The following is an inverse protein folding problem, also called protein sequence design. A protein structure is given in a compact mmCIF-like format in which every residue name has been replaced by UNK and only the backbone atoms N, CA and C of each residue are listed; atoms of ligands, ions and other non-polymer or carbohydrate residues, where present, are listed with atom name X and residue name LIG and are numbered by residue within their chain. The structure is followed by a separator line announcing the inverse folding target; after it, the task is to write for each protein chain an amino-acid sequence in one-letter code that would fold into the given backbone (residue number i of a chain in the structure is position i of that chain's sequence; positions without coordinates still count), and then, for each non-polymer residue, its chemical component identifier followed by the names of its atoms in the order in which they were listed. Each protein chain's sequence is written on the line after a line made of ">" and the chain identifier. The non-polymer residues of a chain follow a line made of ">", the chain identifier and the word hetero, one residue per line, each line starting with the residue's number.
data_IF_888168773413
#
_entry.id   IF_888168773413
#
_cell.length_a   1.000
_cell.length_b   1.000
_cell.length_c   1.000
_cell.angle_alpha   90.00
_cell.angle_beta   90.00
_cell.angle_gamma   90.00
#
_symmetry.space_group_name_H-M   'P 1'
#
loop_
_entity.id
_entity.type
_entity.pdbx_description
1 polymer ?
#
# COMPACT_ATOMS: atom_id res chain seq x y z
N UNK A 1 -4.88 -115.51 0.58
CA UNK A 1 -3.79 -115.10 1.40
C UNK A 1 -2.96 -113.78 0.80
N UNK A 2 -2.98 -112.93 1.88
CA UNK A 2 -2.13 -112.06 2.17
C UNK A 2 -2.17 -110.28 1.14
N UNK A 3 -2.30 -109.57 1.73
CA UNK A 3 -2.44 -108.78 2.88
C UNK A 3 -2.19 -107.44 2.83
N UNK A 4 -3.52 -106.62 3.79
CA UNK A 4 -3.48 -105.37 3.90
C UNK A 4 -2.93 -104.54 4.88
N UNK A 5 -1.66 -104.33 4.66
CA UNK A 5 -0.73 -103.42 5.59
C UNK A 5 -0.13 -102.57 5.23
N UNK A 6 -0.91 -101.32 4.82
CA UNK A 6 0.45 -100.18 4.55
C UNK A 6 -0.58 -99.09 3.95
N UNK A 7 -1.46 -98.47 4.99
CA UNK A 7 -2.24 -96.80 4.53
C UNK A 7 -2.15 -96.12 5.73
N UNK A 8 -2.34 -96.42 7.23
CA UNK A 8 -2.48 -95.75 7.92
C UNK A 8 -1.46 -94.90 8.35
N UNK A 9 -0.11 -94.99 8.32
CA UNK A 9 1.14 -94.17 8.88
C UNK A 9 0.97 -92.64 8.48
N UNK A 10 1.04 -92.48 7.10
CA UNK A 10 1.01 -91.08 6.68
C UNK A 10 -0.23 -89.90 6.83
N UNK A 11 -1.19 -90.69 7.07
CA UNK A 11 -2.67 -89.41 7.12
C UNK A 11 -2.05 -89.45 8.91
N UNK A 12 -1.40 -90.37 9.92
CA UNK A 12 -1.15 -89.96 11.07
C UNK A 12 -0.11 -88.67 11.00
N UNK A 13 0.97 -88.60 10.53
CA UNK A 13 2.35 -87.64 10.28
C UNK A 13 1.60 -86.76 9.75
N UNK A 14 1.07 -86.42 8.32
CA UNK A 14 0.08 -85.19 8.15
C UNK A 14 -0.70 -84.71 9.35
N UNK A 15 -1.58 -85.89 10.24
CA UNK A 15 -2.38 -84.32 10.64
C UNK A 15 -1.98 -84.38 11.99
N UNK A 16 -0.31 -84.95 12.59
CA UNK A 16 0.32 -84.59 13.60
C UNK A 16 1.45 -83.25 13.28
N UNK A 17 1.58 -83.22 11.94
CA UNK A 17 2.02 -81.70 11.38
C UNK A 17 1.34 -80.65 11.19
N UNK A 18 0.07 -80.52 10.65
CA UNK A 18 -0.95 -80.03 10.29
C UNK A 18 -1.68 -79.35 12.36
N UNK A 19 -1.60 -79.92 12.92
CA UNK A 19 -1.91 -80.08 14.26
C UNK A 19 -0.64 -79.10 14.84
N UNK A 20 0.56 -79.65 14.49
CA UNK A 20 1.11 -78.66 15.52
C UNK A 20 1.70 -77.47 14.57
N UNK A 21 1.37 -76.76 13.69
CA UNK A 21 1.47 -75.98 12.83
C UNK A 21 0.34 -74.88 13.06
N UNK A 22 -0.70 -75.42 13.56
CA UNK A 22 -2.16 -74.57 13.75
C UNK A 22 -1.71 -74.15 14.92
N UNK A 23 -1.31 -74.66 16.14
CA UNK A 23 -1.23 -74.47 17.15
C UNK A 23 0.49 -73.78 17.32
N UNK A 24 1.14 -73.37 16.67
CA UNK A 24 2.10 -72.81 16.74
C UNK A 24 1.53 -71.22 15.68
N UNK A 25 0.75 -71.15 14.93
CA UNK A 25 -0.08 -69.90 14.40
C UNK A 25 -1.16 -69.40 15.05
N UNK A 26 -2.00 -69.97 16.08
CA UNK A 26 -2.83 -69.56 17.03
C UNK A 26 -2.07 -68.70 18.60
N UNK A 27 -0.97 -69.45 18.85
CA UNK A 27 -0.02 -68.91 19.57
C UNK A 27 0.45 -67.64 19.02
N UNK A 28 1.11 -67.55 18.30
CA UNK A 28 1.48 -66.64 17.24
C UNK A 28 0.32 -65.49 17.32
N UNK A 29 -0.46 -65.72 16.92
CA UNK A 29 -1.73 -64.94 16.84
C UNK A 29 -1.95 -64.15 18.05
N UNK A 30 -2.18 -64.91 19.40
CA UNK A 30 -2.24 -64.66 20.69
C UNK A 30 -0.82 -63.67 21.15
N UNK A 31 0.13 -64.02 20.79
CA UNK A 31 1.20 -63.24 21.42
C UNK A 31 1.00 -61.59 20.57
N UNK A 32 1.06 -61.28 19.06
CA UNK A 32 0.62 -60.34 18.97
C UNK A 32 -0.75 -59.58 18.77
N UNK A 33 -1.42 -60.14 19.75
CA UNK A 33 -2.83 -59.77 20.03
C UNK A 33 -2.50 -59.48 21.37
N UNK A 34 -1.79 -60.19 22.26
CA UNK A 34 -1.28 -59.65 23.55
C UNK A 34 -0.27 -58.10 23.51
N UNK A 35 0.50 -58.09 22.25
CA UNK A 35 1.12 -57.09 21.76
C UNK A 35 0.81 -56.02 21.64
N UNK A 36 -0.46 -56.12 20.48
CA UNK A 36 -1.09 -55.00 20.23
C UNK A 36 -1.92 -54.68 21.64
N UNK A 37 -2.18 -55.37 22.53
CA UNK A 37 -3.25 -54.83 23.42
C UNK A 37 -2.18 -54.15 24.76
N UNK A 38 -0.93 -54.38 24.46
CA UNK A 38 -0.07 -53.84 25.45
C UNK A 38 0.66 -52.57 24.81
N UNK A 39 0.65 -52.43 23.15
CA UNK A 39 0.97 -50.75 22.88
C UNK A 39 -0.20 -50.21 23.43
N UNK A 40 -1.78 -50.65 22.88
CA UNK A 40 -2.89 -50.11 23.01
C UNK A 40 -3.21 -49.53 24.83
N UNK A 41 -2.82 -50.22 25.48
CA UNK A 41 -2.72 -49.69 26.78
C UNK A 41 -1.74 -49.05 27.33
N UNK A 42 -0.37 -49.01 26.74
CA UNK A 42 1.08 -48.19 26.58
C UNK A 42 0.41 -47.24 25.91
N UNK A 43 -0.50 -46.50 25.26
CA UNK A 43 -0.87 -44.84 24.59
C UNK A 43 -1.71 -44.77 26.04
N UNK A 44 -0.64 -44.05 27.04
CA UNK A 44 -1.65 -42.72 27.70
C UNK A 44 -1.67 -42.53 26.79
N UNK A 45 -3.21 -41.94 27.53
CA UNK A 45 -4.01 -40.24 27.02
C UNK A 45 -3.16 -39.24 26.53
N UNK A 46 -3.00 -39.13 24.95
CA UNK A 46 -2.17 -37.51 25.21
C UNK A 46 -2.05 -36.78 25.49
N UNK A 47 -1.58 -35.92 26.39
CA UNK A 47 -1.94 -35.08 27.48
C UNK A 47 -2.33 -34.01 26.02
N UNK A 48 -3.71 -33.09 26.70
CA UNK A 48 -4.16 -32.23 25.31
C UNK A 48 -2.57 -31.39 25.10
N UNK A 49 -2.46 -30.95 23.91
CA UNK A 49 -1.05 -30.52 23.35
C UNK A 49 -1.49 -29.26 24.09
N UNK A 50 0.02 -28.89 24.77
CA UNK A 50 -0.19 -27.73 25.82
C UNK A 50 -0.37 -26.27 25.46
N UNK A 51 -1.11 -25.84 25.44
CA UNK A 51 -1.79 -24.54 25.16
C UNK A 51 -0.74 -23.97 24.64
N UNK A 52 -0.19 -23.72 24.08
CA UNK A 52 1.30 -22.91 23.78
C UNK A 52 0.68 -21.91 24.11
N UNK A 53 0.75 -20.93 25.12
CA UNK A 53 0.34 -19.17 24.89
C UNK A 53 1.43 -18.64 23.65
N UNK A 54 0.59 -18.52 22.84
CA UNK A 54 1.16 -17.36 22.31
C UNK A 54 2.18 -16.39 23.11
N UNK A 55 3.65 -16.17 22.59
CA UNK A 55 4.35 -15.25 23.47
C UNK A 55 3.94 -14.20 22.95
N UNK A 56 3.75 -13.43 24.34
CA UNK A 56 3.13 -11.97 24.39
C UNK A 56 3.83 -11.22 23.49
N UNK A 57 4.86 -11.17 22.96
CA UNK A 57 5.72 -10.47 21.98
C UNK A 57 4.83 -10.40 20.66
N UNK A 58 4.67 -11.59 20.28
CA UNK A 58 2.99 -11.82 19.21
C UNK A 58 1.82 -10.44 19.28
N UNK A 59 1.42 -10.18 20.42
CA UNK A 59 0.67 -8.89 20.75
C UNK A 59 0.87 -8.11 20.37
N UNK A 60 2.29 -7.49 20.32
CA UNK A 60 3.79 -6.43 20.32
C UNK A 60 3.30 -6.23 18.64
N UNK A 61 3.22 -6.73 18.00
CA UNK A 61 3.77 -6.63 16.22
C UNK A 61 2.10 -5.90 15.62
N UNK A 62 2.47 -5.04 15.63
CA UNK A 62 1.62 -3.88 14.96
C UNK A 62 1.55 -3.96 13.21
N UNK A 63 0.47 -4.25 13.02
CA UNK A 63 -0.17 -4.08 11.57
C UNK A 63 -0.01 -2.94 10.92
N UNK A 64 0.91 -2.65 9.93
CA UNK A 64 1.40 -1.32 9.02
C UNK A 64 -0.01 -1.04 8.34
N UNK A 65 -1.00 -2.04 7.95
CA UNK A 65 -2.03 -1.94 7.33
C UNK A 65 -3.34 -2.42 7.31
N UNK A 66 -4.26 -2.50 8.37
CA UNK A 66 -5.44 -3.51 8.36
C UNK A 66 -6.91 -3.06 8.17
N UNK A 67 -7.59 -3.74 7.48
CA UNK A 67 -8.78 -3.78 6.83
C UNK A 67 -9.91 -4.32 8.00
N UNK A 68 -10.41 -3.73 8.62
CA UNK A 68 -11.46 -4.44 9.54
C UNK A 68 -13.12 -4.03 8.43
N UNK A 69 -13.80 -5.25 8.68
CA UNK A 69 -15.13 -5.75 7.24
C UNK A 69 -16.13 -5.96 8.56
N UNK A 70 -17.09 -5.34 8.54
CA UNK A 70 -18.83 -5.60 9.33
C UNK A 70 -19.03 -7.20 8.68
N UNK A 71 -20.01 -7.92 9.22
CA UNK A 71 -20.21 -9.16 8.86
C UNK A 71 -21.04 -9.38 7.37
N UNK A 72 -21.39 -8.58 6.79
CA UNK A 72 -22.32 -8.56 5.37
C UNK A 72 -21.26 -8.24 4.76
N UNK A 73 -19.91 -7.93 5.34
CA UNK A 73 -19.12 -8.01 4.20
C UNK A 73 -18.28 -8.96 3.66
N UNK A 74 -18.24 -9.84 4.95
CA UNK A 74 -17.77 -11.14 4.72
C UNK A 74 -17.86 -11.93 3.23
N UNK A 75 -18.77 -11.89 2.74
CA UNK A 75 -19.07 -12.31 1.47
C UNK A 75 -18.46 -11.52 0.29
N UNK A 76 -17.74 -10.59 0.32
CA UNK A 76 -16.87 -10.33 -0.47
C UNK A 76 -15.27 -10.80 -0.56
N UNK A 77 -14.60 -11.42 0.48
CA UNK A 77 -13.43 -12.40 0.51
C UNK A 77 -14.24 -13.63 0.03
N UNK A 78 -15.22 -14.55 0.78
CA UNK A 78 -15.82 -16.15 0.68
C UNK A 78 -15.93 -15.85 -1.01
N UNK A 79 -16.46 -15.07 -2.02
CA UNK A 79 -16.86 -15.11 -3.25
C UNK A 79 -16.37 -16.25 -4.15
N UNK A 80 -16.37 -16.68 -4.69
CA UNK A 80 -15.99 -17.89 -6.03
C UNK A 80 -16.18 -16.77 -7.30
N UNK A 81 -16.38 -15.61 -7.14
CA UNK A 81 -15.96 -14.46 -8.26
C UNK A 81 -14.52 -14.62 -8.49
N UNK A 82 -14.25 -14.28 -10.27
CA UNK A 82 -13.24 -13.70 -10.65
C UNK A 82 -12.70 -12.04 -9.44
N UNK A 83 -13.16 -11.72 -8.56
CA UNK A 83 -13.14 -10.25 -8.38
C UNK A 83 -12.90 -10.42 -7.14
N UNK A 84 -12.28 -11.25 -6.12
CA UNK A 84 -11.73 -11.15 -5.00
C UNK A 84 -11.66 -10.06 -3.89
N UNK A 85 -11.91 -9.59 -3.19
CA UNK A 85 -10.88 -8.34 -2.39
C UNK A 85 -9.62 -8.41 -2.17
N UNK A 86 -9.08 -9.60 -2.05
CA UNK A 86 -8.35 -10.17 -1.74
C UNK A 86 -6.87 -9.72 -3.08
N UNK A 87 -7.63 -10.62 -4.23
CA UNK A 87 -6.78 -10.25 -5.84
C UNK A 87 -6.68 -9.17 -5.72
N UNK A 88 -7.74 -8.20 -5.91
CA UNK A 88 -7.68 -6.99 -6.19
C UNK A 88 -6.24 -6.33 -5.10
N UNK A 89 -6.57 -6.36 -3.96
CA UNK A 89 -5.37 -6.31 -2.87
C UNK A 89 -4.08 -6.42 -3.41
N UNK A 90 -4.00 -7.48 -4.20
CA UNK A 90 -2.59 -8.38 -4.64
C UNK A 90 -2.52 -7.26 -5.57
N UNK A 91 -3.50 -7.03 -6.40
CA UNK A 91 -3.12 -6.05 -8.43
C UNK A 91 -2.37 -4.84 -7.82
N UNK A 92 -3.15 -4.05 -6.78
CA UNK A 92 -3.25 -3.02 -6.08
C UNK A 92 -1.59 -3.03 -5.97
N UNK A 93 -1.05 -3.93 -4.89
CA UNK A 93 0.34 -3.67 -4.07
C UNK A 93 1.28 -3.77 -5.60
N UNK A 94 0.95 -4.75 -6.76
CA UNK A 94 1.99 -4.87 -7.92
C UNK A 94 1.81 -3.23 -8.50
N UNK A 95 0.71 -2.61 -8.87
CA UNK A 95 0.65 -1.44 -9.39
C UNK A 95 1.14 -0.57 -8.47
N UNK A 96 1.50 -0.10 -7.26
CA UNK A 96 2.64 0.76 -6.78
C UNK A 96 3.53 0.52 -6.98
N UNK A 97 3.75 -0.45 -6.73
CA UNK A 97 4.97 -0.66 -6.65
C UNK A 97 5.77 -0.99 -8.16
N UNK A 98 4.80 -0.80 -9.10
CA UNK A 98 5.55 -0.03 -10.25
C UNK A 98 5.04 1.37 -11.05
N UNK A 99 4.47 1.66 -9.89
CA UNK A 99 4.38 3.30 -10.33
C UNK A 99 5.00 4.05 -9.44
N UNK A 100 5.26 3.87 -7.95
CA UNK A 100 5.58 4.29 -7.29
C UNK A 100 7.08 3.79 -6.27
N UNK A 101 7.36 2.87 -7.11
CA UNK A 101 8.59 2.13 -6.37
C UNK A 101 8.47 1.71 -5.17
N UNK A 102 7.56 1.99 -4.45
CA UNK A 102 6.95 1.71 -3.13
C UNK A 102 6.71 0.13 -3.17
N UNK A 103 7.27 -0.50 -2.10
CA UNK A 103 6.60 -1.98 -1.57
C UNK A 103 5.67 -1.51 -0.65
N UNK A 104 4.33 -1.51 -0.70
CA UNK A 104 3.07 -1.65 0.19
C UNK A 104 2.91 -3.06 0.76
N UNK A 105 3.18 -2.45 2.59
CA UNK A 105 2.66 -3.84 3.27
C UNK A 105 1.61 -4.51 3.14
N UNK A 106 1.78 -5.65 3.37
CA UNK A 106 0.71 -6.85 3.74
C UNK A 106 -0.50 -5.81 4.22
N UNK A 107 -1.79 -6.26 3.62
CA UNK A 107 -3.15 -5.89 4.27
C UNK A 107 -3.76 -6.95 4.82
N UNK A 108 -3.48 -6.71 6.50
CA UNK A 108 -4.13 -7.54 7.28
C UNK A 108 -5.59 -7.52 7.25
N UNK A 109 -6.65 -8.20 6.63
CA UNK A 109 -7.77 -8.23 6.68
C UNK A 109 -8.48 -9.21 8.25
N UNK A 110 -9.50 -8.52 8.39
CA UNK A 110 -9.90 -8.95 9.65
C UNK A 110 -11.60 -8.47 10.06
N UNK A 111 -12.80 -9.69 10.24
CA UNK A 111 -13.74 -9.33 10.85
C UNK A 111 -13.91 -8.46 12.16
N UNK A 112 -15.05 -8.15 12.31
CA UNK A 112 -15.11 -6.80 13.27
C UNK A 112 -17.14 -7.09 13.65
N UNK A 113 -17.14 -7.66 14.38
CA UNK A 113 -18.83 -7.73 14.85
C UNK A 113 -18.89 -6.59 15.72
N UNK A 114 -18.26 -6.07 15.75
CA UNK A 114 -18.62 -4.53 16.61
C UNK A 114 -19.08 -3.17 15.82
N UNK A 115 -18.97 -3.60 14.45
CA UNK A 115 -18.90 -2.60 13.43
C UNK A 115 -20.34 -2.69 13.04
N UNK A 116 -20.82 -1.82 12.08
CA UNK A 116 -22.08 -2.39 11.34
C UNK A 116 -22.45 -2.53 10.74
N UNK A 117 -23.12 -3.48 10.06
CA UNK A 117 -22.68 -4.61 9.45
C UNK A 117 -22.39 -4.56 8.01
N UNK A 118 -22.49 -3.21 7.16
CA UNK A 118 -22.29 -2.80 6.23
C UNK A 118 -21.06 -2.05 5.63
N UNK A 119 -20.24 -1.51 7.08
CA UNK A 119 -19.01 -1.04 7.73
C UNK A 119 -17.75 -1.45 7.00
N UNK A 120 -16.76 -1.04 6.54
CA UNK A 120 -15.68 -1.03 6.81
C UNK A 120 -14.68 0.12 7.37
N UNK A 121 -13.60 -0.75 7.96
CA UNK A 121 -12.50 0.60 8.74
C UNK A 121 -11.41 0.07 7.91
N UNK A 122 -10.07 1.17 7.32
CA UNK A 122 -8.77 1.17 7.41
C UNK A 122 -7.72 1.98 8.31
N UNK A 123 -6.97 0.89 8.96
CA UNK A 123 -6.23 1.46 10.03
C UNK A 123 -4.96 1.35 9.39
N UNK A 124 -3.99 2.36 9.40
CA UNK A 124 -2.66 2.66 9.30
C UNK A 124 -1.78 2.75 10.16
N UNK A 125 -1.08 1.41 10.58
CA UNK A 125 -0.19 1.51 11.80
C UNK A 125 -1.14 2.03 12.90
N UNK A 126 -2.68 1.07 13.12
CA UNK A 126 -3.22 1.14 14.38
C UNK A 126 -4.30 2.39 14.82
N UNK A 127 -4.15 3.14 13.54
CA UNK A 127 -4.75 4.32 13.65
C UNK A 127 -5.67 4.43 12.64
N UNK A 128 -7.37 4.60 12.87
CA UNK A 128 -8.25 4.62 11.87
C UNK A 128 -7.97 5.95 10.77
N UNK A 129 -7.56 5.39 9.66
CA UNK A 129 -7.11 6.59 8.22
C UNK A 129 -8.64 6.86 7.49
N UNK A 130 -9.13 5.65 7.55
CA UNK A 130 -10.85 5.80 6.48
C UNK A 130 -11.67 4.81 7.39
N UNK A 131 -13.04 5.55 6.95
CA UNK A 131 -14.22 4.13 6.95
C UNK A 131 -15.13 4.79 6.10
N UNK A 132 -16.15 3.50 5.17
CA UNK A 132 -17.11 3.67 4.37
C UNK A 132 -17.83 2.86 4.85
N UNK A 133 -19.26 3.17 4.30
CA UNK A 133 -20.59 2.08 4.31
C UNK A 133 -20.98 1.77 2.76
N UNK A 134 -20.97 0.73 2.74
CA UNK A 134 -21.20 -0.12 1.22
C UNK A 134 -22.43 -0.53 1.44
N UNK A 135 -23.10 -1.16 0.12
CA UNK A 135 -24.25 -1.95 -0.28
C UNK A 135 -23.35 -3.26 -0.77
N UNK A 136 -23.47 -4.52 -0.27
CA UNK A 136 -22.85 -5.63 -0.80
C UNK A 136 -23.59 -5.81 -2.73
N UNK A 137 -25.02 -5.63 -2.65
CA UNK A 137 -25.42 -6.38 -3.64
C UNK A 137 -25.90 -5.17 -4.49
N UNK A 138 -25.23 -4.06 -4.47
CA UNK A 138 -25.57 -2.76 -5.02
C UNK A 138 -24.66 -2.02 -5.92
N UNK A 139 -24.63 -1.52 -6.58
CA UNK A 139 -23.63 -0.75 -7.67
C UNK A 139 -23.60 0.73 -7.01
N UNK A 140 -22.19 1.24 -6.79
CA UNK A 140 -21.99 2.79 -6.62
C UNK A 140 -22.10 3.47 -7.51
N UNK A 141 -23.26 4.40 -8.26
CA UNK A 141 -22.61 5.33 -9.01
C UNK A 141 -22.75 7.28 -9.38
N UNK A 142 -21.52 7.51 -10.09
CA UNK A 142 -20.98 9.25 -9.78
C UNK A 142 -21.28 9.68 -10.68
N UNK A 143 -21.73 10.54 -11.31
CA UNK A 143 -21.08 11.56 -12.06
C UNK A 143 -19.88 12.28 -12.42
N UNK A 144 -19.46 12.16 -13.31
CA UNK A 144 -18.27 12.78 -13.53
C UNK A 144 -18.06 13.91 -13.41
N UNK A 145 -18.93 15.01 -13.84
CA UNK A 145 -18.66 16.23 -13.51
C UNK A 145 -19.49 16.70 -12.52
N UNK A 146 -19.97 15.88 -11.47
CA UNK A 146 -20.30 15.93 -10.20
C UNK A 146 -21.68 16.79 -10.32
N UNK A 147 -22.94 16.48 -11.55
CA UNK A 147 -24.18 16.91 -11.83
C UNK A 147 -24.51 15.78 -10.92
N UNK A 148 -26.12 16.39 -10.50
CA UNK A 148 -27.17 15.28 -9.96
C UNK A 148 -27.88 13.95 -10.75
N UNK A 149 -27.45 12.77 -10.43
CA UNK A 149 -27.73 11.64 -10.89
C UNK A 149 -29.21 11.25 -11.02
N UNK A 150 -29.77 11.56 -12.77
CA UNK A 150 -31.00 10.85 -13.23
C UNK A 150 -31.41 9.47 -12.63
N UNK A 151 -31.12 8.69 -12.06
CA UNK A 151 -31.53 7.41 -11.86
C UNK A 151 -32.32 7.41 -10.53
N UNK A 152 -33.02 5.99 -10.39
CA UNK A 152 -33.53 5.54 -9.06
C UNK A 152 -32.50 5.02 -8.29
N UNK A 153 -32.38 5.83 -6.63
CA UNK A 153 -31.32 4.64 -6.21
C UNK A 153 -31.16 5.29 -4.50
N UNK A 154 -30.52 5.14 -3.74
CA UNK A 154 -30.31 5.58 -2.55
C UNK A 154 -28.60 6.72 -2.85
N UNK A 155 -29.42 7.92 -2.46
CA UNK A 155 -28.44 9.02 -2.22
C UNK A 155 -27.46 8.74 -1.14
N UNK A 156 -25.65 9.05 -1.36
CA UNK A 156 -24.68 8.67 -0.79
C UNK A 156 -23.27 9.32 -1.03
N UNK A 157 -22.91 9.65 -0.10
CA UNK A 157 -21.68 10.38 -0.73
C UNK A 157 -20.31 8.80 -0.99
N UNK A 158 -19.30 9.35 -1.98
CA UNK A 158 -18.49 7.85 -1.88
C UNK A 158 -17.76 8.35 -0.83
N UNK A 159 -16.90 7.29 -0.02
CA UNK A 159 -16.48 7.17 0.90
C UNK A 159 -14.72 7.75 0.61
N UNK A 160 -14.18 7.31 -0.52
CA UNK A 160 -12.80 8.36 -0.72
C UNK A 160 -12.68 9.53 -1.10
N UNK A 161 -13.41 10.19 -1.49
CA UNK A 161 -13.49 11.33 -2.14
C UNK A 161 -14.47 12.47 -1.85
N UNK A 162 -15.30 12.17 -0.77
CA UNK A 162 -16.93 12.68 -0.38
C UNK A 162 -17.50 12.91 -1.76
N UNK A 163 -17.55 12.42 -3.02
CA UNK A 163 -18.62 12.86 -4.00
C UNK A 163 -19.86 12.07 -3.87
N UNK A 164 -20.75 13.28 -4.59
CA UNK A 164 -22.01 12.77 -4.79
C UNK A 164 -22.70 11.68 -5.05
N UNK A 165 -22.87 10.65 -4.84
CA UNK A 165 -23.13 9.23 -5.42
C UNK A 165 -24.37 8.44 -4.97
N UNK A 166 -24.51 7.41 -5.91
CA UNK A 166 -25.75 6.82 -5.52
C UNK A 166 -25.88 5.21 -5.42
N UNK A 167 -26.48 4.51 -4.92
CA UNK A 167 -26.76 3.13 -5.20
C UNK A 167 -27.85 3.21 -5.64
N UNK A 168 -27.22 2.12 -6.81
CA UNK A 168 -28.63 1.62 -7.71
C UNK A 168 -28.80 0.06 -7.47
N UNK A 169 -29.58 -0.65 -8.25
CA UNK A 169 -29.36 -1.84 -8.09
C UNK A 169 -28.60 -2.51 -9.43
N UNK A 170 -28.07 -3.96 -9.30
CA UNK A 170 -27.26 -4.41 -10.11
C UNK A 170 -27.74 -4.21 -11.87
N UNK A 171 -29.27 -4.43 -11.86
CA UNK A 171 -29.52 -4.12 -13.33
C UNK A 171 -29.48 -2.98 -14.18
N UNK A 172 -29.14 -1.71 -13.06
CA UNK A 172 -28.94 -0.58 -13.58
C UNK A 172 -27.94 -0.80 -14.19
N UNK A 173 -27.11 -1.10 -14.09
CA UNK A 173 -25.45 -1.07 -14.76
C UNK A 173 -25.23 -0.63 -16.23
N UNK A 174 -26.14 -0.91 -16.80
CA UNK A 174 -26.31 -0.93 -18.01
C UNK A 174 -26.49 0.45 -18.65
N UNK A 175 -27.46 1.03 -17.96
CA UNK A 175 -28.22 2.32 -18.08
C UNK A 175 -27.38 3.30 -17.68
N UNK A 176 -26.95 3.04 -16.36
CA UNK A 176 -26.21 3.72 -15.46
C UNK A 176 -24.77 3.97 -16.77
N UNK A 177 -24.12 3.26 -17.63
CA UNK A 177 -23.33 3.44 -18.12
C UNK A 177 -23.68 4.13 -19.56
N UNK A 178 -24.64 4.08 -20.46
CA UNK A 178 -25.10 4.95 -21.26
C UNK A 178 -25.17 5.93 -20.82
N UNK A 179 -25.57 6.62 -19.96
CA UNK A 179 -25.78 8.08 -19.28
C UNK A 179 -24.54 7.90 -19.22
N UNK A 180 -23.25 7.80 -19.17
CA UNK A 180 -21.84 8.30 -18.95
C UNK A 180 -21.25 8.40 -17.50
N UNK A 181 -22.31 7.74 -16.53
CA UNK A 181 -21.72 7.65 -15.27
C UNK A 181 -21.07 6.64 -15.00
N UNK A 182 -20.00 7.06 -13.89
CA UNK A 182 -19.10 6.15 -13.30
C UNK A 182 -20.02 4.86 -12.46
N UNK A 183 -19.75 3.52 -12.68
CA UNK A 183 -20.29 2.79 -11.99
C UNK A 183 -19.15 1.50 -11.53
N UNK A 184 -19.22 1.96 -10.22
CA UNK A 184 -18.20 1.13 -9.25
C UNK A 184 -19.13 -0.21 -8.34
N UNK A 185 -17.91 -1.53 -7.54
CA UNK A 185 -18.38 -2.02 -7.28
C UNK A 185 -17.87 -1.58 -5.69
N UNK A 186 -18.27 -2.61 -4.96
CA UNK A 186 -18.05 -2.42 -3.55
C UNK A 186 -16.65 -2.82 -3.47
N UNK A 187 -16.15 -4.23 -3.96
CA UNK A 187 -14.89 -4.51 -3.76
C UNK A 187 -13.63 -3.22 -4.17
N UNK A 188 -14.30 -2.66 -5.29
CA UNK A 188 -13.31 -1.70 -6.29
C UNK A 188 -13.19 -0.36 -5.02
N UNK A 189 -14.70 -0.45 -4.30
CA UNK A 189 -14.74 1.13 -3.66
C UNK A 189 -13.34 0.94 -2.21
N UNK A 190 -13.71 -0.08 -2.22
CA UNK A 190 -12.42 -0.25 -0.85
C UNK A 190 -11.47 -0.25 -1.23
N UNK A 191 -10.81 -1.10 -2.70
CA UNK A 191 -9.60 -0.96 -2.91
C UNK A 191 -8.97 0.59 -3.48
N UNK A 192 -10.02 1.47 -4.38
CA UNK A 192 -9.46 2.64 -4.28
C UNK A 192 -9.63 3.85 -3.07
N UNK A 193 -10.20 3.72 -1.88
CA UNK A 193 -10.15 3.93 -0.69
C UNK A 193 -8.83 3.50 0.42
N UNK A 194 -8.19 2.24 -0.29
CA UNK A 194 -7.18 1.82 0.19
C UNK A 194 -6.08 2.18 -0.28
N UNK A 195 -6.44 2.58 -1.75
CA UNK A 195 -5.15 3.38 -2.69
C UNK A 195 -4.88 4.65 -2.24
N UNK A 196 -5.84 5.30 -1.92
CA UNK A 196 -5.81 7.19 -1.80
C UNK A 196 -5.67 6.96 -0.22
N UNK A 197 -5.86 5.65 0.55
CA UNK A 197 -5.00 6.27 1.81
C UNK A 197 -3.71 5.57 1.95
N UNK A 198 -2.87 4.54 1.16
CA UNK A 198 -1.80 4.26 1.18
C UNK A 198 -0.98 5.31 0.42
N UNK A 199 -1.42 5.95 -0.73
CA UNK A 199 -0.38 6.74 -1.23
C UNK A 199 -0.68 8.03 -0.43
N UNK A 200 -1.19 8.47 0.41
CA UNK A 200 -1.08 9.67 1.24
C UNK A 200 -0.54 9.41 2.52
N UNK A 201 -0.30 7.78 3.22
CA UNK A 201 1.04 7.92 4.01
C UNK A 201 2.21 6.78 3.28
N UNK A 202 2.64 6.79 2.04
CA UNK A 202 3.81 6.16 2.13
C UNK A 202 4.94 6.75 2.36
N UNK A 203 5.25 7.52 2.89
CA UNK A 203 6.50 8.35 3.49
C UNK A 203 6.37 7.66 4.93
N UNK A 204 5.38 7.24 5.90
CA UNK A 204 5.36 6.42 6.72
C UNK A 204 4.98 5.08 7.21
N UNK A 205 4.83 4.74 5.89
CA UNK A 205 4.89 2.94 5.80
C UNK A 205 6.40 2.64 4.99
N UNK A 206 7.24 3.44 4.50
CA UNK A 206 8.16 2.91 4.39
C UNK A 206 9.26 3.36 6.05
N UNK A 207 9.52 1.77 5.60
CA UNK A 207 10.17 1.68 6.90
C UNK A 207 11.68 1.20 7.01
N UNK A 208 12.75 1.67 7.66
CA UNK A 208 13.88 1.17 7.79
C UNK A 208 14.41 -0.05 7.33
N UNK A 209 13.67 -1.08 7.53
CA UNK A 209 13.80 -2.76 6.94
C UNK A 209 13.13 -2.66 5.76
N UNK A 210 12.57 -1.57 4.82
CA UNK A 210 11.97 -1.83 4.02
C UNK A 210 13.20 -1.36 2.78
N UNK A 211 14.11 0.42 3.52
CA UNK A 211 14.35 1.02 2.95
C UNK A 211 16.08 0.18 2.73
N UNK A 212 16.31 -0.94 3.56
CA UNK A 212 17.69 -1.71 3.36
C UNK A 212 17.37 -2.83 2.26
N UNK A 213 16.06 -3.61 2.04
CA UNK A 213 15.79 -4.50 1.24
C UNK A 213 15.65 -3.55 -0.42
N UNK A 214 15.38 -2.34 -0.15
CA UNK A 214 15.19 -2.07 -1.64
C UNK A 214 16.79 -1.34 -2.09
N UNK A 215 17.44 -1.32 -1.12
CA UNK A 215 19.39 -0.87 -1.40
C UNK A 215 19.76 -2.29 -1.61
N UNK A 216 19.40 -3.37 -1.22
CA UNK A 216 20.47 -4.83 -1.21
C UNK A 216 19.44 -5.53 -2.62
N UNK A 217 18.39 -5.09 -3.54
CA UNK A 217 17.66 -5.23 -4.45
C UNK A 217 18.45 -4.79 -5.52
N UNK A 218 19.48 -4.00 -5.92
CA UNK A 218 19.83 -3.14 -6.95
C UNK A 218 20.76 -4.11 -7.26
N UNK A 219 20.85 -4.23 -8.74
CA UNK A 219 22.37 -4.93 -9.54
C UNK A 219 23.89 -4.62 -8.88
N UNK A 220 24.22 -5.62 -9.22
CA UNK A 220 25.61 -5.29 -8.82
C UNK A 220 26.60 -4.10 -9.07
N UNK A 221 26.03 -3.60 -9.59
CA UNK A 221 26.82 -2.17 -10.67
C UNK A 221 26.40 -1.20 -9.47
N UNK A 222 25.18 -0.77 -9.12
CA UNK A 222 24.97 0.13 -8.43
C UNK A 222 25.08 -0.09 -7.14
N UNK A 223 25.30 -1.18 -6.35
CA UNK A 223 25.52 -1.91 -5.11
C UNK A 223 27.56 -1.00 -4.88
N UNK A 224 27.86 -1.17 -6.02
CA UNK A 224 29.23 -0.48 -5.58
C UNK A 224 28.92 0.84 -5.47
N UNK A 225 27.91 2.34 -5.31
CA UNK A 225 27.81 2.98 -5.17
C UNK A 225 27.00 3.15 -3.58
N UNK A 226 26.20 2.02 -3.46
CA UNK A 226 25.68 1.99 -1.82
C UNK A 226 26.92 1.64 -1.07
N UNK A 227 27.64 0.75 -1.49
CA UNK A 227 28.92 0.53 -0.20
C UNK A 227 29.66 1.93 -0.22
N UNK A 228 30.26 2.74 -1.85
CA UNK A 228 30.75 3.62 -1.39
C UNK A 228 30.08 5.33 -0.74
N UNK A 229 28.71 5.08 -0.56
CA UNK A 229 27.60 6.54 -0.04
C UNK A 229 27.83 5.68 1.77
N UNK A 230 27.15 4.58 1.82
CA UNK A 230 26.56 4.44 3.13
C UNK A 230 28.03 3.91 3.67
N UNK A 231 28.41 3.75 4.98
CA UNK A 231 28.00 4.59 6.25
C UNK A 231 28.53 6.09 5.75
N UNK A 232 29.64 6.15 4.85
CA UNK A 232 30.57 7.38 4.68
C UNK A 232 30.43 8.56 4.44
N UNK A 233 29.30 8.93 3.86
CA UNK A 233 28.57 10.11 3.40
C UNK A 233 26.82 10.08 3.87
N UNK A 234 26.37 9.22 4.08
CA UNK A 234 25.12 9.28 4.74
C UNK A 234 25.09 7.68 5.58
N UNK A 235 23.75 8.14 6.66
CA UNK A 235 23.13 6.53 6.70
C UNK A 235 22.48 6.09 6.17
N UNK A 236 22.03 4.86 6.44
CA UNK A 236 20.65 4.29 5.78
C UNK A 236 19.07 5.05 6.00
N UNK A 237 19.36 5.50 7.40
CA UNK A 237 18.33 6.55 8.13
C UNK A 237 18.37 8.14 7.18
N UNK A 238 19.29 8.34 6.91
CA UNK A 238 19.63 9.56 5.51
C UNK A 238 18.33 9.48 4.76
N UNK A 239 19.52 8.06 3.93
CA UNK A 239 18.69 8.00 2.35
C UNK A 239 17.09 7.40 2.74
N UNK A 240 16.52 6.90 3.72
CA UNK A 240 14.84 7.06 4.37
C UNK A 240 14.47 7.88 4.08
N UNK A 241 15.13 9.12 4.83
CA UNK A 241 14.42 10.20 4.83
C UNK A 241 14.11 10.57 3.41
N UNK A 242 14.89 10.91 3.15
CA UNK A 242 14.96 11.31 1.00
C UNK A 242 13.95 10.63 0.80
N UNK A 243 14.01 9.26 1.03
CA UNK A 243 12.77 8.74 -0.17
C UNK A 243 11.45 9.12 0.11
N UNK A 244 11.50 9.11 1.67
CA UNK A 244 10.09 9.23 2.29
C UNK A 244 9.90 10.79 2.00
N UNK A 245 10.54 11.82 1.96
CA UNK A 245 10.57 13.22 1.25
C UNK A 245 10.24 13.10 -0.17
N UNK A 246 10.49 12.33 -0.55
CA UNK A 246 9.75 11.99 -2.47
C UNK A 246 8.65 11.43 -2.34
N UNK A 247 8.52 10.59 -1.45
CA UNK A 247 6.79 10.24 -1.18
C UNK A 247 5.77 10.85 -0.99
N UNK A 248 6.18 11.50 0.34
CA UNK A 248 5.97 12.51 0.33
C UNK A 248 4.40 13.77 -0.63
N UNK A 249 5.50 13.87 -1.24
CA UNK A 249 5.51 14.73 -2.49
C UNK A 249 4.77 14.10 -3.60
N UNK A 250 4.41 12.34 -3.67
CA UNK A 250 3.95 11.91 -4.30
C UNK A 250 5.22 11.53 -5.84
N UNK A 251 6.38 11.92 -5.51
CA UNK A 251 7.42 11.42 -6.36
C UNK A 251 7.79 10.34 -6.43
N UNK A 252 8.03 9.32 -7.76
CA UNK A 252 8.43 8.14 -7.59
C UNK A 252 9.36 7.43 -7.17
N UNK A 253 9.90 6.75 -6.18
CA UNK A 253 11.50 6.28 -5.59
C UNK A 253 11.94 5.10 -6.72
N UNK A 254 11.14 4.89 -7.93
CA UNK A 254 11.12 3.38 -8.81
C UNK A 254 12.76 3.91 -9.18
N UNK A 255 12.94 5.05 -9.87
CA UNK A 255 14.34 5.24 -10.46
C UNK A 255 15.45 5.11 -9.33
N UNK A 256 15.45 4.82 -8.46
CA UNK A 256 16.52 4.10 -7.11
C UNK A 256 17.79 4.74 -7.73
N UNK A 257 18.34 4.30 -8.67
CA UNK A 257 19.70 4.52 -9.06
C UNK A 257 20.15 6.14 -8.83
N UNK A 258 19.18 6.92 -10.06
CA UNK A 258 19.05 8.04 -10.30
C UNK A 258 18.94 8.67 -9.15
N UNK A 259 18.30 8.28 -8.09
CA UNK A 259 18.23 9.13 -6.77
C UNK A 259 19.12 8.92 -5.93
N UNK A 260 19.79 7.88 -5.65
CA UNK A 260 20.98 7.80 -5.15
C UNK A 260 22.92 8.16 -5.83
N UNK A 261 22.47 8.49 -7.22
CA UNK A 261 23.74 9.37 -7.89
C UNK A 261 23.06 10.77 -7.07
N UNK A 262 22.40 11.09 -6.85
CA UNK A 262 21.64 12.62 -6.75
C UNK A 262 22.27 12.77 -5.54
N UNK A 263 21.82 11.56 -4.67
CA UNK A 263 22.46 11.99 -2.98
C UNK A 263 24.02 12.00 -2.57
N UNK A 264 24.90 11.00 -3.70
CA UNK A 264 25.86 11.22 -3.69
C UNK A 264 26.57 12.41 -4.02
N UNK A 265 26.11 13.16 -5.29
CA UNK A 265 26.46 14.41 -5.36
C UNK A 265 26.14 15.29 -4.43
N UNK A 266 24.92 15.39 -4.06
CA UNK A 266 24.83 16.65 -3.48
C UNK A 266 25.36 16.19 -1.50
N UNK A 267 25.31 15.12 -1.26
CA UNK A 267 26.03 14.79 -0.10
C UNK A 267 27.86 15.13 -0.09
N UNK A 268 28.29 15.17 -1.02
CA UNK A 268 29.74 16.08 -1.16
C UNK A 268 29.75 17.66 -1.04
N UNK A 269 28.76 18.28 -1.00
CA UNK A 269 28.35 19.72 -0.95
C UNK A 269 27.78 20.39 0.37
N UNK A 270 26.56 19.63 1.01
CA UNK A 270 25.85 19.25 2.35
C UNK A 270 24.92 18.36 2.81
N UNK A 271 25.05 18.61 4.23
CA UNK A 271 24.52 17.41 4.75
C UNK A 271 23.09 17.47 5.18
N UNK A 272 22.53 18.88 4.49
CA UNK A 272 21.02 19.06 4.61
C UNK A 272 20.05 17.98 4.32
N UNK A 273 19.32 17.08 4.89
CA UNK A 273 18.86 16.12 4.13
C UNK A 273 17.53 17.01 3.02
N UNK A 274 16.92 18.18 3.67
CA UNK A 274 16.40 19.25 2.73
C UNK A 274 16.93 19.23 1.04
N UNK A 275 18.09 19.93 1.46
CA UNK A 275 18.81 20.58 0.14
C UNK A 275 19.12 19.00 -1.00
N UNK A 276 19.56 17.98 0.20
CA UNK A 276 19.72 16.67 -0.39
C UNK A 276 18.53 16.45 -1.07
N UNK A 277 17.22 16.07 -1.04
CA UNK A 277 16.17 15.84 -1.51
C UNK A 277 16.00 16.81 -2.94
N UNK A 278 15.81 18.15 -2.49
CA UNK A 278 15.91 18.87 -3.69
C UNK A 278 16.60 18.81 -4.70
N UNK A 279 18.07 19.00 -4.40
CA UNK A 279 19.03 17.95 -5.54
C UNK A 279 18.42 16.93 -6.19
N UNK A 280 17.91 15.79 -5.64
CA UNK A 280 17.71 14.28 -6.04
C UNK A 280 16.28 14.88 -7.18
N UNK A 281 15.05 15.98 -6.15
CA UNK A 281 14.05 16.59 -7.70
C UNK A 281 14.64 16.79 -8.31
N UNK A 282 15.61 17.65 -8.74
CA UNK A 282 16.13 18.05 -9.66
C UNK A 282 16.86 17.19 -11.21
N UNK A 283 17.84 16.37 -10.21
CA UNK A 283 17.68 15.19 -11.15
C UNK A 283 16.65 14.05 -11.23
N UNK A 284 15.35 14.16 -11.13
CA UNK A 284 13.94 13.27 -11.33
C UNK A 284 13.15 14.03 -11.95
N UNK A 285 13.84 15.71 -12.86
CA UNK A 285 13.20 16.53 -13.03
C UNK A 285 12.23 16.07 -14.51
N UNK A 286 12.91 15.09 -15.45
CA UNK A 286 12.28 14.62 -16.85
C UNK A 286 10.39 14.08 -15.98
N UNK A 287 10.73 13.14 -15.43
CA UNK A 287 9.56 11.96 -14.07
C UNK A 287 8.62 13.27 -13.52
N UNK A 288 9.14 14.32 -12.87
CA UNK A 288 8.59 15.24 -12.43
C UNK A 288 8.03 15.91 -13.41
N UNK A 289 8.56 16.01 -14.48
CA UNK A 289 7.70 17.07 -15.56
C UNK A 289 6.67 16.23 -16.30
N UNK A 290 6.69 14.80 -16.36
CA UNK A 290 5.81 13.77 -17.34
C UNK A 290 5.20 13.30 -15.91
N UNK A 291 5.13 13.60 -14.49
CA UNK A 291 4.07 13.53 -13.43
C UNK A 291 2.78 14.35 -13.39
N UNK A 292 3.70 15.54 -14.09
CA UNK A 292 2.61 17.46 -13.70
C UNK A 292 2.22 17.63 -14.74
N UNK A 293 2.57 17.06 -16.40
CA UNK A 293 1.74 17.20 -17.93
C UNK A 293 0.23 16.70 -17.96
N UNK A 294 -0.09 17.71 -18.62
CA UNK A 294 -2.10 17.43 -18.65
C UNK A 294 -1.73 16.13 -19.66
N UNK A 295 -3.17 15.87 -20.10
CA UNK A 295 -3.08 14.68 -21.52
C UNK A 295 -2.51 15.46 -22.39
N UNK A 296 -2.72 16.52 -22.89
CA UNK A 296 -1.72 16.86 -24.12
C UNK A 296 -0.38 16.85 -24.09
N UNK A 297 0.10 16.49 -23.00
CA UNK A 297 1.81 16.88 -22.90
C UNK A 297 2.16 17.75 -22.43
N UNK A 298 1.20 18.71 -21.83
CA UNK A 298 1.67 20.26 -21.33
C UNK A 298 1.53 20.33 -19.99
N UNK A 299 2.89 21.15 -19.16
CA UNK A 299 2.35 21.16 -18.06
C UNK A 299 1.61 22.47 -17.45
N UNK A 300 0.57 22.61 -17.00
CA UNK A 300 -0.20 24.20 -16.43
C UNK A 300 0.31 24.43 -15.33
N UNK A 301 0.88 25.35 -15.67
CA UNK A 301 1.57 26.48 -14.00
C UNK A 301 0.74 27.59 -13.69
N UNK A 302 0.84 28.13 -12.45
CA UNK A 302 0.70 29.09 -11.89
C UNK A 302 2.01 29.39 -11.19
N UNK A 303 2.54 30.81 -11.79
CA UNK A 303 3.61 31.17 -10.76
C UNK A 303 3.73 32.06 -9.91
N UNK A 304 4.47 32.55 -8.85
CA UNK A 304 5.22 33.10 -7.62
C UNK A 304 5.14 34.49 -8.64
N UNK A 305 4.44 35.72 -8.04
CA UNK A 305 4.68 37.19 -8.27
C UNK A 305 6.19 37.71 -7.40
N UNK A 306 7.09 38.26 -8.38
CA UNK A 306 8.47 38.46 -7.50
C UNK A 306 8.49 39.52 -6.21
N UNK A 307 6.75 39.97 -6.14
CA UNK A 307 7.15 40.08 -4.45
C UNK A 307 6.70 39.21 -3.74
N UNK A 308 6.00 38.02 -3.80
CA UNK A 308 6.15 36.59 -2.98
C UNK A 308 7.31 36.31 -3.13
N UNK A 309 8.02 36.07 -4.06
CA UNK A 309 9.34 35.37 -4.14
C UNK A 309 10.47 35.78 -3.21
N UNK A 310 10.39 37.84 -3.06
CA UNK A 310 11.56 38.35 -2.21
C UNK A 310 10.51 38.27 -0.73
N UNK A 311 9.10 37.90 -0.62
CA UNK A 311 8.92 38.13 0.54
C UNK A 311 9.66 36.56 1.25
N UNK A 312 9.17 35.71 0.45
CA UNK A 312 9.91 34.03 0.95
C UNK A 312 11.20 34.33 1.29
N UNK A 313 12.10 34.46 0.47
CA UNK A 313 13.12 34.79 0.33
C UNK A 313 13.72 35.89 1.63
N UNK A 314 13.52 36.91 1.53
CA UNK A 314 13.31 37.99 3.15
C UNK A 314 13.08 37.36 4.67
N UNK A 315 12.02 36.43 4.78
CA UNK A 315 11.78 35.64 5.50
C UNK A 315 12.67 34.23 6.24
N UNK A 316 13.68 33.82 5.36
CA UNK A 316 13.95 32.84 5.24
C UNK A 316 15.41 33.64 6.20
N UNK A 317 15.38 32.88 7.50
CA UNK A 317 16.35 33.01 8.50
C UNK A 317 17.39 32.14 9.15
N UNK A 318 18.43 32.16 9.91
CA UNK A 318 19.38 31.02 10.18
C UNK A 318 20.36 30.82 9.01
N UNK A 319 21.33 30.61 9.98
CA UNK A 319 22.67 30.18 9.31
C UNK A 319 23.02 29.28 8.60
N UNK A 320 23.94 29.39 7.94
CA UNK A 320 24.57 28.33 6.62
C UNK A 320 23.28 27.68 6.30
N UNK A 321 23.33 26.36 5.88
CA UNK A 321 22.11 25.31 5.56
C UNK A 321 21.10 24.86 6.51
N UNK A 322 20.73 25.53 7.48
CA UNK A 322 19.32 25.33 8.29
C UNK A 322 18.90 26.95 8.29
N UNK A 323 18.16 27.21 7.54
CA UNK A 323 17.10 28.11 7.14
C UNK A 323 15.70 27.39 7.62
N UNK A 324 15.13 28.27 8.49
CA UNK A 324 14.10 28.53 8.86
C UNK A 324 13.04 29.68 8.43
N UNK A 325 11.97 29.32 8.11
CA UNK A 325 11.05 30.08 7.30
C UNK A 325 10.45 30.94 8.90
N UNK A 326 10.54 32.24 8.87
CA UNK A 326 10.00 33.28 10.11
C UNK A 326 9.28 34.51 9.32
N UNK A 327 8.04 33.69 8.70
CA UNK A 327 7.27 35.00 7.78
C UNK A 327 6.25 35.22 8.78
N UNK A 328 5.93 35.97 9.13
CA UNK A 328 4.57 36.56 10.48
C UNK A 328 2.92 35.96 9.64
N UNK A 329 2.77 35.77 10.83
CA UNK A 329 0.96 35.18 10.37
C UNK A 329 0.20 35.65 9.33
N UNK A 330 -0.10 36.94 9.33
CA UNK A 330 -0.73 37.61 8.77
C UNK A 330 -0.10 37.44 7.28
N UNK A 331 1.10 37.71 7.10
CA UNK A 331 1.20 37.58 5.61
C UNK A 331 1.95 36.00 5.03
N UNK A 332 1.95 35.15 5.99
CA UNK A 332 1.20 33.59 5.70
C UNK A 332 -0.47 33.39 5.13
N UNK A 333 -1.35 34.22 6.00
CA UNK A 333 -2.45 33.98 5.63
C UNK A 333 -3.07 34.58 4.58
N UNK A 334 -2.67 35.86 4.19
CA UNK A 334 -3.16 36.51 3.07
C UNK A 334 -2.34 35.75 1.56
N UNK A 335 -1.06 35.03 2.05
CA UNK A 335 -0.51 33.82 0.99
C UNK A 335 -1.74 33.18 0.91
N UNK A 336 -1.65 32.10 1.40
CA UNK A 336 -3.18 31.23 1.38
C UNK A 336 -4.26 31.45 1.13
N UNK A 337 -4.78 32.51 1.15
CA UNK A 337 -5.82 33.07 0.53
C UNK A 337 -5.80 33.46 -0.79
N UNK A 338 -5.02 34.39 -1.33
CA UNK A 338 -4.76 34.36 -2.70
C UNK A 338 -3.66 32.94 -3.33
N UNK A 339 -3.71 32.00 -2.75
CA UNK A 339 -3.17 30.71 -3.54
C UNK A 339 -4.55 30.16 -3.64
N UNK A 340 -5.69 29.92 -2.62
CA UNK A 340 -7.08 29.22 -2.75
C UNK A 340 -7.49 30.11 -4.12
N UNK A 341 -7.90 31.15 -3.58
CA UNK A 341 -8.59 31.89 -4.82
C UNK A 341 -7.71 31.60 -6.27
N UNK A 342 -6.57 31.50 -6.86
CA UNK A 342 -6.55 31.49 -7.94
C UNK A 342 -6.37 29.95 -8.54
N UNK A 343 -6.05 28.61 -7.02
CA UNK A 343 -6.16 27.93 -7.65
C UNK A 343 -7.72 27.33 -8.10
N UNK A 344 -8.74 28.32 -7.31
CA UNK A 344 -10.56 27.59 -7.86
C UNK A 344 -10.99 28.20 -9.07
N UNK A 345 -10.14 29.51 -8.86
CA UNK A 345 -10.32 30.02 -10.25
C UNK A 345 -10.10 29.01 -11.18
N UNK A 346 -8.95 28.66 -11.30
CA UNK A 346 -8.58 27.68 -12.40
C UNK A 346 -8.99 26.32 -12.03
N UNK A 347 -9.94 25.87 -11.09
CA UNK A 347 -10.36 24.42 -10.91
C UNK A 347 -11.89 24.41 -11.60
N UNK A 348 -12.65 26.10 -11.83
CA UNK A 348 -14.02 26.01 -12.41
C UNK A 348 -13.48 26.09 -14.07
N UNK A 349 -12.28 26.44 -14.52
CA UNK A 349 -12.22 26.22 -15.97
C UNK A 349 -11.99 24.68 -16.22
N UNK A 350 -11.55 23.96 -15.05
CA UNK A 350 -11.57 22.29 -15.20
C UNK A 350 -9.81 22.18 -15.91
N UNK A 351 -9.16 23.34 -15.26
CA UNK A 351 -7.58 23.35 -14.74
C UNK A 351 -6.76 22.70 -13.52
N UNK A 352 -6.18 22.00 -13.73
CA UNK A 352 -5.12 21.63 -12.35
C UNK A 352 -3.90 22.09 -12.66
N UNK A 353 -3.60 23.62 -11.96
CA UNK A 353 -1.60 23.42 -12.66
C UNK A 353 -1.34 23.34 -11.41
N UNK A 354 0.23 23.27 -11.28
CA UNK A 354 1.07 23.01 -10.50
C UNK A 354 1.62 24.79 -10.05
N UNK A 355 2.17 24.67 -9.09
CA UNK A 355 2.75 25.86 -8.12
C UNK A 355 4.16 26.41 -8.85
N UNK A 356 4.51 26.58 -9.53
CA UNK A 356 6.06 27.11 -10.20
C UNK A 356 6.83 28.22 -9.16
N UNK A 357 7.92 27.91 -8.54
CA UNK A 357 7.99 28.62 -7.54
C UNK A 357 10.18 28.69 -7.87
N UNK A 358 11.06 29.10 -7.26
CA UNK A 358 12.11 29.20 -7.52
C UNK A 358 13.16 28.44 -6.41
N UNK A 359 13.95 27.33 -6.79
CA UNK A 359 14.29 26.55 -5.94
C UNK A 359 14.92 26.79 -4.30
N UNK A 360 15.33 27.87 -4.07
CA UNK A 360 15.58 28.37 -3.13
C UNK A 360 14.32 28.48 -1.90
N UNK A 361 12.99 28.72 -2.50
CA UNK A 361 11.92 29.11 -1.31
C UNK A 361 11.44 27.78 -1.68
N UNK A 362 11.18 26.86 -2.46
CA UNK A 362 10.71 25.61 -3.18
C UNK A 362 9.89 24.91 -1.70
N UNK A 363 10.50 24.39 -1.15
CA UNK A 363 10.41 23.54 0.02
C UNK A 363 9.65 24.32 1.25
N UNK A 364 9.93 25.56 1.37
CA UNK A 364 9.14 26.66 2.24
C UNK A 364 7.90 26.91 2.05
N UNK A 365 7.96 27.02 0.95
CA UNK A 365 6.30 27.43 0.19
C UNK A 365 5.86 25.96 -0.04
N UNK A 366 6.06 24.95 -0.25
CA UNK A 366 5.51 23.69 -0.34
C UNK A 366 5.11 23.38 1.07
N UNK A 367 6.19 23.76 2.52
CA UNK A 367 5.80 23.33 3.85
C UNK A 367 4.67 24.21 4.33
N UNK A 368 3.88 25.19 3.39
CA UNK A 368 2.45 26.14 4.31
C UNK A 368 1.67 25.24 2.94
N UNK A 369 2.17 24.98 1.68
CA UNK A 369 0.79 24.58 1.02
C UNK A 369 -0.03 23.43 1.43
N UNK A 370 0.77 22.56 1.94
CA UNK A 370 0.72 20.93 2.28
C UNK A 370 -1.12 21.14 2.96
N UNK A 371 -0.49 21.94 4.14
CA UNK A 371 -1.47 22.05 5.35
C UNK A 371 -3.00 22.32 5.01
N UNK A 372 -2.85 23.28 3.92
CA UNK A 372 -4.36 23.70 3.41
C UNK A 372 -4.88 22.92 2.43
N UNK A 373 -4.12 22.55 1.39
CA UNK A 373 -3.98 22.44 -0.10
C UNK A 373 -3.06 21.50 -0.76
N UNK A 374 -3.31 20.12 0.15
CA UNK A 374 -2.46 19.04 -0.11
C UNK A 374 -1.99 18.37 -1.53
N UNK A 375 -2.97 18.27 -2.34
CA UNK A 375 -3.06 18.05 -3.61
C UNK A 375 -2.54 18.62 -4.69
N UNK A 376 -2.08 19.81 -3.79
CA UNK A 376 -1.16 20.99 -4.93
C UNK A 376 0.30 20.74 -4.98
N UNK A 377 0.43 20.42 -6.40
CA UNK A 377 1.45 20.23 -6.51
C UNK A 377 2.61 21.46 -6.67
N UNK A 378 3.87 21.39 -5.73
CA UNK A 378 5.01 22.81 -6.07
C UNK A 378 6.13 22.26 -6.62
N UNK A 379 6.69 22.83 -7.77
CA UNK A 379 7.88 22.39 -8.59
C UNK A 379 8.98 23.74 -8.49
N UNK A 380 9.99 23.38 -8.63
CA UNK A 380 11.10 24.75 -8.80
C UNK A 380 11.14 24.60 -10.23
N UNK A 381 12.31 25.59 -10.80
CA UNK A 381 12.42 25.92 -11.95
C UNK A 381 13.47 24.85 -12.37
N UNK A 382 14.60 24.16 -11.46
CA UNK A 382 15.08 22.86 -11.97
C UNK A 382 14.49 21.59 -12.15
N UNK A 383 13.20 20.95 -12.26
CA UNK A 383 12.43 20.47 -12.29
C UNK A 383 11.97 20.49 -13.48
N UNK A 384 11.80 21.33 -14.24
CA UNK A 384 10.80 21.54 -15.28
C UNK A 384 12.02 20.96 -16.51
N UNK A 385 11.91 19.40 -16.73
CA UNK A 385 12.77 19.20 -18.14
C UNK A 385 12.93 20.18 -18.82
N UNK A 386 13.88 20.20 -19.72
CA UNK A 386 14.50 21.23 -20.78
C UNK A 386 13.77 20.73 -22.27
N UNK A 387 12.86 19.72 -22.30
CA UNK A 387 12.08 18.99 -23.46
C UNK A 387 10.42 19.58 -22.82
N UNK A 388 10.33 19.90 -21.44
CA UNK A 388 8.88 19.98 -21.41
C UNK A 388 8.36 21.00 -21.89
N UNK A 389 6.86 21.19 -22.52
CA UNK A 389 5.55 22.39 -22.87
C UNK A 389 5.45 23.02 -21.77
N UNK A 390 5.24 24.11 -21.44
CA UNK A 390 4.66 24.76 -20.62
C UNK A 390 3.86 25.50 -20.77
N UNK A 391 2.22 25.65 -20.12
CA UNK A 391 1.14 26.87 -20.29
C UNK A 391 1.30 27.86 -19.00
N UNK A 392 1.60 29.11 -18.72
CA UNK A 392 1.07 30.16 -17.54
C UNK A 392 -0.36 30.06 -17.86
N UNK A 393 -0.85 30.17 -16.34
CA UNK A 393 -2.45 29.87 -16.49
C UNK A 393 -2.71 31.53 -15.36
N UNK A 394 -1.99 31.61 -14.67
CA UNK A 394 -1.76 32.70 -13.86
C UNK A 394 -0.49 33.46 -12.88
N UNK A 395 -0.61 33.90 -12.22
CA UNK A 395 -0.18 34.51 -10.98
C UNK A 395 -0.42 34.95 -9.84
N UNK A 396 -0.02 34.19 -8.59
CA UNK A 396 -0.25 34.37 -7.35
C UNK A 396 0.84 35.91 -6.76
#
# INVERSE_FOLDING_TARGET
>A
MTGVQTCALPILFLSVISGTTAWLLIRQQEKIKEEEARIESEKLPEAPPPIVEEPISSVLKMDLVRLELGYSLLSLINENSNRRLTDQIKALRRALALEMGFVMPSVRIQDNMRLSPNTYVIYIKETEAGRGELRPNKLLVMDPRGEEIALQGEKTKEPTFGLPAMWVDMTMREDAMFHGYTVVDSPTIITTHITELVKSNMSELLSYTETQKLLHELDKDQQKLVEELIPKRITVGGVQRVLQNLLNERVSIRDLPTILEGVSEACSVTQSLMLITEHCRSRLARQISNMTAGADGVIPIVTLSGEWEQAFAESLSGQGEEKQLSMPPTQIQKFIVRVRQVFEEQASRGEMPVLLTSPGIRPYVRSIIERFRPSTVVISQNEIHPRAKIRTLGQI
#
